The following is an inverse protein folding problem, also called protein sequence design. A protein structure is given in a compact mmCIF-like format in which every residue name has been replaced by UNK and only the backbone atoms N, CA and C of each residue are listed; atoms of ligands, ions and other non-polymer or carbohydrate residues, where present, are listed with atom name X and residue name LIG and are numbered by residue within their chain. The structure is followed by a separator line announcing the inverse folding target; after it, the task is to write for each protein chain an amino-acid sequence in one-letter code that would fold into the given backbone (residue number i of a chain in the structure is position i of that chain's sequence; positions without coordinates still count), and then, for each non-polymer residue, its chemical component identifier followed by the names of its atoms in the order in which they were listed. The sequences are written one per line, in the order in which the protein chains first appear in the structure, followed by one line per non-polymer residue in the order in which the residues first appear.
data_IF_141169781584
#
_entry.id   IF_141169781584
#
_cell.length_a   1.000
_cell.length_b   1.000
_cell.length_c   1.000
_cell.angle_alpha   90.00
_cell.angle_beta   90.00
_cell.angle_gamma   90.00
#
_symmetry.space_group_name_H-M   'P 1'
#
loop_
_entity.id
_entity.type
_entity.pdbx_description
1 polymer ?
#
# COMPACT_ATOMS: atom_id res chain seq x y z
N UNK A 1 -9.31 -32.56 7.66
CA UNK A 1 -9.18 -31.15 8.50
C UNK A 1 -10.07 -31.90 10.40
N UNK A 2 -11.15 -32.40 9.79
CA UNK A 2 -11.62 -32.50 10.99
C UNK A 2 -10.73 -33.00 12.31
N UNK A 3 -10.37 -34.42 12.48
CA UNK A 3 -9.39 -35.25 13.40
C UNK A 3 -8.20 -33.78 13.79
N UNK A 4 -7.65 -33.62 12.73
CA UNK A 4 -6.05 -33.18 13.18
C UNK A 4 -6.22 -31.86 13.11
N UNK A 5 -7.24 -30.98 13.02
CA UNK A 5 -7.25 -29.57 13.38
C UNK A 5 -7.86 -29.43 14.27
N UNK A 6 -9.06 -30.02 14.43
CA UNK A 6 -9.45 -29.78 15.97
C UNK A 6 -9.31 -30.56 17.50
N UNK A 7 -8.34 -31.75 17.22
CA UNK A 7 -7.40 -32.59 17.45
C UNK A 7 -6.40 -31.71 18.51
N UNK A 8 -5.44 -30.90 17.68
CA UNK A 8 -4.56 -29.85 17.70
C UNK A 8 -4.80 -28.72 18.30
N UNK A 9 -6.28 -28.29 18.40
CA UNK A 9 -6.37 -26.88 19.41
C UNK A 9 -7.39 -26.46 18.92
N UNK A 10 -7.98 -26.53 17.13
CA UNK A 10 -8.84 -25.21 16.95
C UNK A 10 -10.33 -25.45 17.16
N UNK A 11 -10.93 -24.38 17.54
CA UNK A 11 -12.12 -23.89 17.90
C UNK A 11 -13.11 -24.25 17.10
N UNK A 12 -13.21 -23.09 16.15
CA UNK A 12 -13.79 -22.46 15.01
C UNK A 12 -12.92 -23.25 13.90
N UNK A 13 -13.79 -23.79 12.68
CA UNK A 13 -13.38 -24.69 11.13
C UNK A 13 -13.87 -23.01 10.58
N UNK A 14 -13.05 -22.37 9.73
CA UNK A 14 -13.61 -21.76 8.68
C UNK A 14 -14.32 -22.99 7.31
N UNK A 15 -15.61 -23.44 7.07
CA UNK A 15 -16.02 -24.24 6.13
C UNK A 15 -16.81 -23.40 5.47
N UNK A 16 -16.27 -22.30 4.58
CA UNK A 16 -17.09 -21.46 3.69
C UNK A 16 -18.51 -22.29 2.90
N UNK A 17 -17.99 -23.43 2.81
CA UNK A 17 -19.08 -24.03 1.63
C UNK A 17 -19.34 -25.43 2.09
N UNK A 18 -18.60 -26.56 2.35
CA UNK A 18 -18.75 -27.81 2.97
C UNK A 18 -19.84 -27.85 4.04
N UNK A 19 -20.24 -27.12 4.90
CA UNK A 19 -20.10 -26.93 6.17
C UNK A 19 -20.84 -28.63 6.70
N UNK A 20 -21.87 -29.16 5.67
CA UNK A 20 -22.66 -30.11 5.95
C UNK A 20 -21.70 -31.33 5.71
N UNK A 21 -20.74 -32.13 5.23
CA UNK A 21 -19.51 -32.60 5.30
C UNK A 21 -18.79 -32.70 6.56
N UNK A 22 -18.22 -31.20 6.85
CA UNK A 22 -17.49 -31.47 8.05
C UNK A 22 -18.53 -30.95 9.28
N UNK A 23 -19.60 -30.68 9.26
CA UNK A 23 -20.20 -31.32 10.37
C UNK A 23 -20.55 -33.11 11.03
N UNK A 24 -21.14 -33.64 9.58
CA UNK A 24 -21.27 -35.04 9.74
C UNK A 24 -20.06 -35.61 10.08
N UNK A 25 -18.79 -35.46 9.64
CA UNK A 25 -17.74 -35.83 9.48
C UNK A 25 -17.02 -35.53 11.04
N UNK A 26 -17.25 -34.34 11.68
CA UNK A 26 -16.99 -34.26 13.21
C UNK A 26 -17.73 -35.19 14.08
N UNK A 27 -18.71 -35.02 13.78
CA UNK A 27 -19.85 -35.69 14.46
C UNK A 27 -19.58 -37.12 14.46
N UNK A 28 -19.32 -37.58 13.70
CA UNK A 28 -18.66 -39.10 13.65
C UNK A 28 -17.50 -39.26 14.04
N UNK A 29 -16.30 -38.46 14.13
CA UNK A 29 -15.37 -38.72 14.39
C UNK A 29 -15.34 -38.88 16.46
N UNK A 30 -16.37 -37.80 17.05
CA UNK A 30 -16.62 -37.79 17.93
C UNK A 30 -17.62 -38.98 18.61
N UNK A 31 -18.59 -39.74 18.06
CA UNK A 31 -19.47 -40.72 17.88
C UNK A 31 -18.12 -42.27 18.17
N UNK A 32 -17.29 -42.04 17.59
CA UNK A 32 -16.23 -42.86 16.85
C UNK A 32 -15.27 -42.62 18.50
N UNK A 33 -15.50 -41.70 19.14
CA UNK A 33 -13.93 -41.64 20.41
C UNK A 33 -13.14 -41.27 19.72
N UNK A 34 -12.61 -40.72 18.25
CA UNK A 34 -11.76 -40.11 17.65
C UNK A 34 -10.91 -38.94 18.40
N UNK A 35 -12.41 -38.24 18.58
CA UNK A 35 -12.35 -36.23 19.57
C UNK A 35 -12.93 -36.83 20.32
N UNK A 36 -12.68 -36.82 21.94
CA UNK A 36 -13.07 -36.37 23.17
C UNK A 36 -14.22 -35.30 23.12
N UNK A 37 -15.18 -35.81 24.34
CA UNK A 37 -16.35 -34.58 24.12
C UNK A 37 -15.67 -33.55 25.01
N UNK A 38 -14.29 -33.83 25.63
CA UNK A 38 -14.11 -32.94 25.91
C UNK A 38 -13.21 -31.64 25.70
N UNK A 39 -12.61 -32.12 24.52
CA UNK A 39 -12.23 -31.29 22.91
C UNK A 39 -13.12 -30.10 22.43
N UNK A 40 -14.78 -30.80 22.65
CA UNK A 40 -15.50 -30.20 22.02
C UNK A 40 -16.23 -29.13 22.84
N UNK A 41 -16.24 -29.66 24.26
CA UNK A 41 -16.94 -28.83 25.26
C UNK A 41 -15.94 -27.38 25.60
N UNK A 42 -14.44 -27.60 25.44
CA UNK A 42 -13.37 -26.60 25.41
C UNK A 42 -13.64 -25.62 24.49
N UNK A 43 -13.47 -25.77 22.94
CA UNK A 43 -14.07 -25.61 22.04
C UNK A 43 -15.15 -24.77 21.68
N UNK A 44 -16.55 -25.16 22.40
CA UNK A 44 -17.36 -24.50 22.59
C UNK A 44 -17.33 -23.36 23.49
N UNK A 45 -16.75 -23.81 24.64
CA UNK A 45 -16.59 -22.57 25.92
C UNK A 45 -15.72 -21.76 25.27
N UNK A 46 -14.57 -21.83 24.57
CA UNK A 46 -13.95 -20.94 24.07
C UNK A 46 -15.08 -19.78 23.18
N UNK A 47 -15.94 -20.53 22.64
CA UNK A 47 -16.83 -19.66 21.28
C UNK A 47 -17.78 -18.87 22.03
N UNK A 48 -18.69 -19.54 23.31
CA UNK A 48 -19.38 -19.11 23.88
C UNK A 48 -18.57 -18.09 25.10
N UNK A 49 -17.65 -18.48 25.23
CA UNK A 49 -16.82 -16.81 26.07
C UNK A 49 -17.29 -15.80 25.37
N UNK A 50 -16.54 -15.62 24.09
CA UNK A 50 -16.34 -14.76 23.07
C UNK A 50 -17.78 -14.09 23.16
N UNK A 51 -18.31 -14.53 22.59
CA UNK A 51 -20.21 -14.42 22.16
C UNK A 51 -20.52 -13.32 23.58
N UNK A 52 -20.59 -14.01 24.53
CA UNK A 52 -21.26 -13.49 26.06
C UNK A 52 -19.81 -11.98 26.41
N UNK A 53 -18.96 -12.30 26.02
CA UNK A 53 -17.69 -11.19 26.72
C UNK A 53 -17.98 -9.74 25.33
N UNK A 54 -18.33 -10.30 24.59
CA UNK A 54 -18.59 -9.30 23.28
C UNK A 54 -20.02 -8.53 23.67
N UNK A 55 -20.71 -8.94 24.41
CA UNK A 55 -22.31 -8.57 24.12
C UNK A 55 -23.18 -9.31 23.27
N UNK A 56 -22.58 -9.96 22.20
CA UNK A 56 -23.68 -10.47 21.60
C UNK A 56 -25.35 -11.20 21.51
N UNK A 57 -25.11 -11.78 22.94
CA UNK A 57 -26.47 -11.85 22.95
C UNK A 57 -27.67 -10.86 23.55
N UNK A 58 -27.35 -9.84 24.35
CA UNK A 58 -27.67 -8.42 24.22
C UNK A 58 -28.40 -7.66 23.19
N UNK A 59 -26.92 -7.92 22.14
CA UNK A 59 -27.28 -6.89 20.92
C UNK A 59 -26.93 -7.82 19.58
N UNK A 60 -28.06 -8.81 19.43
CA UNK A 60 -27.62 -9.88 18.20
C UNK A 60 -27.80 -9.03 17.23
N UNK A 61 -28.50 -7.57 17.19
CA UNK A 61 -28.80 -6.85 15.28
C UNK A 61 -28.28 -6.24 15.37
N UNK A 62 -27.75 -5.48 14.08
CA UNK A 62 -27.24 -4.10 13.81
C UNK A 62 -27.73 -2.85 14.25
N UNK A 63 -26.83 -1.90 14.61
CA UNK A 63 -27.63 -0.58 15.20
C UNK A 63 -27.34 -0.01 13.50
N UNK A 64 -28.72 0.32 13.20
CA UNK A 64 -28.52 1.14 11.89
C UNK A 64 -28.24 2.74 11.82
N UNK A 65 -27.86 3.48 13.19
CA UNK A 65 -27.47 4.69 13.77
C UNK A 65 -25.84 4.73 13.56
N UNK A 66 -25.11 3.44 13.70
CA UNK A 66 -23.85 3.85 12.81
C UNK A 66 -23.91 4.03 11.44
N UNK A 67 -24.70 3.64 10.38
CA UNK A 67 -24.48 3.99 9.31
C UNK A 67 -23.31 4.86 8.69
N UNK A 68 -23.41 6.30 9.59
CA UNK A 68 -23.09 7.50 9.43
C UNK A 68 -21.75 7.32 9.58
N UNK A 69 -20.86 6.27 10.45
CA UNK A 69 -19.54 6.14 10.55
C UNK A 69 -18.66 5.70 9.43
N UNK A 70 -19.57 5.10 7.70
CA UNK A 70 -19.08 4.48 7.11
C UNK A 70 -18.73 5.81 6.33
N UNK A 71 -16.87 5.71 6.30
CA UNK A 71 -16.74 6.43 5.09
C UNK A 71 -16.61 7.93 6.32
N UNK A 72 -16.78 8.15 6.82
CA UNK A 72 -16.82 9.68 7.75
C UNK A 72 -15.83 10.38 7.55
N UNK A 73 -15.97 11.48 7.41
CA UNK A 73 -14.73 12.95 7.18
C UNK A 73 -13.94 12.31 8.19
N UNK A 74 -14.05 12.41 9.46
CA UNK A 74 -13.17 11.83 10.68
C UNK A 74 -12.15 10.63 10.46
N UNK A 75 -12.58 9.83 10.26
CA UNK A 75 -12.04 8.35 9.53
C UNK A 75 -10.61 8.88 8.47
N UNK A 76 -11.69 9.55 7.05
CA UNK A 76 -10.73 10.09 6.08
C UNK A 76 -9.46 10.76 6.64
N UNK A 77 -10.05 11.75 7.17
CA UNK A 77 -8.90 12.76 8.15
C UNK A 77 -7.64 11.84 8.79
N UNK A 78 -8.24 11.03 9.52
CA UNK A 78 -7.29 9.79 9.92
C UNK A 78 -6.56 9.07 9.33
N UNK A 79 -6.77 9.05 8.17
CA UNK A 79 -6.58 7.95 7.06
C UNK A 79 -5.39 8.40 6.15
N UNK A 80 -5.46 9.75 6.20
CA UNK A 80 -4.93 10.95 5.45
C UNK A 80 -3.96 10.74 6.02
N UNK A 81 -3.67 11.15 7.57
CA UNK A 81 -2.76 11.28 8.50
C UNK A 81 -1.71 10.14 8.33
N UNK A 82 -2.63 8.85 8.58
CA UNK A 82 -2.00 7.75 8.50
C UNK A 82 -1.07 7.75 6.82
N UNK A 83 -1.73 8.08 5.90
CA UNK A 83 -0.85 8.07 4.65
C UNK A 83 0.41 8.98 5.22
N UNK A 84 0.48 10.33 5.05
CA UNK A 84 1.53 10.95 5.58
C UNK A 84 2.89 10.44 6.07
N UNK A 85 2.35 9.99 7.31
CA UNK A 85 3.10 8.88 8.33
C UNK A 85 3.75 7.98 7.60
N UNK A 86 3.61 7.71 6.85
CA UNK A 86 3.68 5.91 6.25
C UNK A 86 4.94 6.48 5.15
N UNK A 87 4.42 7.24 4.36
CA UNK A 87 5.89 7.63 3.23
C UNK A 87 6.96 7.81 3.77
N UNK A 88 7.93 6.86 3.31
CA UNK A 88 9.18 7.06 3.61
C UNK A 88 10.26 7.67 2.15
N UNK A 89 10.77 9.21 2.24
CA UNK A 89 11.60 8.97 1.68
C UNK A 89 12.88 8.58 1.53
N UNK A 90 13.52 7.98 0.18
CA UNK A 90 14.53 7.12 -0.10
C UNK A 90 15.40 8.10 -0.72
N UNK A 91 15.43 8.86 -1.55
CA UNK A 91 15.97 9.53 -2.29
C UNK A 91 15.49 11.68 -2.45
N UNK A 92 16.50 12.68 -2.42
CA UNK A 92 15.94 13.96 -1.90
C UNK A 92 17.45 14.80 -2.56
N UNK A 93 17.51 14.36 -3.95
CA UNK A 93 18.87 14.95 -4.69
C UNK A 93 20.10 14.39 -5.12
N UNK A 94 20.95 14.55 -6.00
CA UNK A 94 21.58 13.81 -6.23
C UNK A 94 23.11 13.91 -4.89
N UNK A 95 22.93 15.31 -4.26
CA UNK A 95 23.56 15.75 -3.07
C UNK A 95 22.69 16.22 -1.88
N UNK A 96 22.48 15.93 -0.62
CA UNK A 96 21.80 16.79 0.63
C UNK A 96 21.48 18.03 0.15
N UNK A 97 22.95 18.33 -0.64
CA UNK A 97 22.81 20.54 -0.44
C UNK A 97 21.71 20.86 -1.65
N UNK A 98 21.33 20.38 -2.36
CA UNK A 98 20.06 20.34 -3.51
C UNK A 98 18.76 19.49 -3.43
N UNK A 99 17.68 19.61 -2.38
CA UNK A 99 17.06 19.08 -2.23
C UNK A 99 15.37 19.59 -3.73
N UNK A 100 15.07 18.21 -4.24
CA UNK A 100 13.75 19.01 -4.60
C UNK A 100 12.69 18.78 -3.85
N UNK A 101 12.54 17.70 -3.05
CA UNK A 101 11.35 18.21 -1.58
C UNK A 101 11.63 18.80 -0.82
N UNK A 102 10.54 19.91 -0.39
CA UNK A 102 9.62 19.98 -1.00
C UNK A 102 9.13 21.09 -2.04
N UNK A 103 8.24 20.30 -3.18
CA UNK A 103 7.85 20.78 -4.36
C UNK A 103 6.92 22.13 -4.78
N UNK A 104 7.62 22.86 -4.90
CA UNK A 104 7.17 24.37 -5.26
C UNK A 104 5.30 24.30 -5.60
N UNK A 105 4.15 24.23 -4.81
CA UNK A 105 3.21 24.95 -5.23
C UNK A 105 2.45 25.97 -6.10
N UNK A 106 3.54 26.50 -6.27
CA UNK A 106 3.35 27.38 -7.88
C UNK A 106 4.47 27.13 -8.73
N UNK A 107 3.68 26.81 -10.04
CA UNK A 107 4.69 26.82 -10.97
C UNK A 107 4.30 27.01 -11.94
N UNK A 108 4.81 26.86 -13.35
CA UNK A 108 4.29 27.11 -14.37
C UNK A 108 3.06 26.15 -15.45
N UNK A 109 4.00 24.87 -15.67
CA UNK A 109 3.37 23.73 -16.15
C UNK A 109 4.08 22.64 -15.05
N UNK A 110 3.46 21.93 -15.04
CA UNK A 110 3.42 20.51 -14.28
C UNK A 110 3.30 19.37 -14.66
N UNK A 111 3.93 18.19 -14.76
CA UNK A 111 3.73 16.89 -15.27
C UNK A 111 3.27 15.86 -14.21
N UNK A 112 1.95 15.08 -14.30
CA UNK A 112 1.53 14.04 -13.42
C UNK A 112 1.83 12.85 -14.57
N UNK A 113 2.78 11.98 -14.18
CA UNK A 113 2.53 10.96 -15.21
C UNK A 113 2.93 9.40 -14.52
N UNK A 114 2.41 8.14 -14.82
CA UNK A 114 2.39 7.06 -14.42
C UNK A 114 1.22 6.45 -14.16
N UNK A 115 1.03 5.17 -14.45
CA UNK A 115 -0.25 3.99 -14.23
C UNK A 115 -0.82 4.26 -12.81
N UNK A 116 -0.42 4.74 -12.03
CA UNK A 116 -0.71 4.99 -10.83
C UNK A 116 -1.13 6.60 -10.18
N UNK A 117 -0.84 7.20 -10.61
CA UNK A 117 -1.13 8.81 -10.50
C UNK A 117 -2.89 8.87 -10.67
N UNK A 118 -3.69 8.34 -11.04
CA UNK A 118 -4.78 8.72 -11.45
C UNK A 118 -5.94 7.51 -11.17
N UNK A 119 -5.47 6.42 -10.31
CA UNK A 119 -6.22 5.16 -10.26
C UNK A 119 -6.37 5.06 -8.67
N UNK A 120 -7.68 4.80 -7.98
CA UNK A 120 -7.81 4.73 -6.56
C UNK A 120 -7.61 3.11 -6.34
N UNK A 121 -7.50 2.42 -7.20
CA UNK A 121 -7.83 0.74 -7.29
C UNK A 121 -6.18 0.24 -7.12
N UNK A 122 -5.30 1.09 -7.92
CA UNK A 122 -3.97 0.91 -7.39
C UNK A 122 -3.56 1.42 -6.41
N UNK A 123 -3.44 2.54 -6.11
CA UNK A 123 -3.35 3.52 -4.50
C UNK A 123 -3.66 2.23 -3.93
N UNK A 124 -4.73 1.40 -3.40
CA UNK A 124 -5.69 0.87 -2.33
C UNK A 124 -4.89 -0.47 -2.31
N UNK A 125 -4.32 -0.94 -3.50
CA UNK A 125 -4.25 -2.82 -3.68
C UNK A 125 -4.97 -3.63 -3.56
N UNK A 126 -4.93 -4.50 -3.25
CA UNK A 126 -5.30 -5.65 -2.45
C UNK A 126 -6.28 -5.56 -1.83
N UNK A 127 -7.42 -6.92 -0.76
CA UNK A 127 -8.22 -6.47 0.20
C UNK A 127 -9.22 -5.25 0.05
N UNK A 128 -9.46 -4.80 -1.52
CA UNK A 128 -10.20 -3.64 -1.32
C UNK A 128 -10.85 -3.78 -2.45
N UNK A 129 -12.34 -3.72 -1.58
CA UNK A 129 -13.94 -3.97 -2.48
C UNK A 129 -13.62 -5.81 -2.48
N UNK A 130 -12.70 -5.75 -3.64
CA UNK A 130 -12.49 -7.40 -4.03
C UNK A 130 -11.17 -8.03 -3.54
N UNK A 131 -11.58 -9.21 -3.66
CA UNK A 131 -9.96 -10.04 -3.14
C UNK A 131 -8.72 -9.73 -3.01
N UNK A 132 -8.67 -9.83 -4.59
CA UNK A 132 -7.35 -9.12 -5.38
C UNK A 132 -7.08 -7.99 -5.29
N UNK A 133 -8.18 -7.37 -5.51
CA UNK A 133 -8.20 -5.28 -5.78
C UNK A 133 -8.58 -5.19 -7.03
N UNK A 134 -8.93 -4.38 -7.83
CA UNK A 134 -8.94 -3.69 -8.97
C UNK A 134 -8.31 -2.51 -9.28
N UNK A 135 -8.53 -2.51 -10.97
CA UNK A 135 -8.10 -0.94 -10.92
C UNK A 135 -9.47 -0.13 -11.32
N UNK A 136 -8.82 1.31 -11.28
CA UNK A 136 -9.51 2.23 -11.67
C UNK A 136 -10.21 2.65 -10.45
N UNK A 137 -11.81 3.82 -10.65
CA UNK A 137 -11.76 4.17 -9.62
C UNK A 137 -13.13 3.53 -8.70
N UNK A 138 -12.92 2.40 -7.88
CA UNK A 138 -13.46 1.01 -7.55
C UNK A 138 -14.49 1.72 -6.19
N UNK A 139 -13.65 2.70 -5.60
CA UNK A 139 -14.36 3.26 -4.21
C UNK A 139 -14.19 4.88 -4.14
N UNK A 140 -15.25 6.07 -3.20
CA UNK A 140 -15.37 7.23 -2.98
C UNK A 140 -13.58 7.30 -2.76
N UNK A 141 -12.78 7.90 -2.89
CA UNK A 141 -11.71 8.63 -2.74
C UNK A 141 -10.54 9.78 -3.60
N UNK A 142 -9.59 9.83 -3.09
CA UNK A 142 -8.69 10.94 -3.78
C UNK A 142 -7.61 10.64 -4.46
N UNK A 143 -7.25 10.36 -5.66
CA UNK A 143 -6.13 10.24 -6.21
C UNK A 143 -5.15 11.11 -6.05
N UNK A 144 -3.93 10.11 -6.24
CA UNK A 144 -2.58 11.26 -5.96
C UNK A 144 -2.83 12.58 -7.35
N UNK A 145 -3.01 12.46 -8.45
CA UNK A 145 -3.36 13.33 -9.66
C UNK A 145 -4.37 14.27 -9.02
N UNK A 146 -5.23 13.99 -8.26
CA UNK A 146 -6.71 14.74 -7.67
C UNK A 146 -6.07 15.64 -6.53
N UNK A 147 -5.33 14.87 -5.66
CA UNK A 147 -4.51 15.61 -4.50
C UNK A 147 -3.65 16.47 -5.08
N UNK A 148 -2.83 16.02 -5.72
CA UNK A 148 -1.94 17.38 -6.58
C UNK A 148 -2.60 18.63 -7.23
N UNK A 149 -3.42 18.31 -7.82
CA UNK A 149 -4.19 19.26 -8.32
C UNK A 149 -5.17 20.35 -7.36
N UNK A 150 -5.61 19.74 -6.09
CA UNK A 150 -6.05 20.31 -4.95
C UNK A 150 -5.03 21.10 -4.58
N UNK A 151 -3.45 20.46 -4.22
CA UNK A 151 -2.52 21.64 -3.37
C UNK A 151 -1.79 22.49 -4.15
N UNK A 152 -1.68 22.48 -5.71
CA UNK A 152 -0.54 23.35 -6.54
C UNK A 152 -1.82 24.61 -6.35
N UNK A 153 -1.03 25.58 -6.82
CA UNK A 153 -1.79 26.85 -6.93
C UNK A 153 -2.76 27.12 -8.28
N UNK A 154 -3.74 27.58 -7.95
CA UNK A 154 -4.73 27.62 -9.32
C UNK A 154 -4.49 28.64 -10.51
N UNK A 155 -2.92 29.25 -10.46
CA UNK A 155 -2.43 29.36 -11.84
C UNK A 155 -1.06 28.32 -11.76
N UNK A 156 -1.40 27.33 -11.51
CA UNK A 156 0.06 26.40 -12.06
C UNK A 156 -1.49 25.69 -12.91
N UNK A 157 -0.52 24.80 -14.05
CA UNK A 157 -1.36 24.34 -15.45
C UNK A 157 -0.46 22.94 -14.78
N UNK A 158 -1.11 21.81 -14.45
CA UNK A 158 -1.19 20.64 -13.90
C UNK A 158 -1.57 19.78 -15.35
N UNK A 159 -0.41 19.07 -15.98
CA UNK A 159 -0.72 18.06 -17.09
C UNK A 159 -0.77 16.64 -16.35
N UNK A 160 -1.84 15.88 -17.25
CA UNK A 160 -1.23 14.56 -17.12
C UNK A 160 -1.13 13.36 -18.23
N UNK A 161 -0.26 13.24 -17.96
CA UNK A 161 -0.07 11.99 -19.41
C UNK A 161 0.54 10.47 -19.12
N UNK A 162 -0.54 9.35 -19.04
CA UNK A 162 -0.14 7.80 -17.90
C UNK A 162 1.35 7.76 -18.38
N UNK A 163 1.35 7.75 -19.71
CA UNK A 163 2.80 6.73 -20.60
C UNK A 163 3.80 7.99 -21.48
N UNK A 164 4.13 9.00 -20.95
CA UNK A 164 4.22 10.45 -21.79
C UNK A 164 6.10 9.43 -22.51
N UNK A 165 6.72 9.91 -23.92
CA UNK A 165 7.35 9.99 -24.27
C UNK A 165 8.41 10.50 -24.26
N UNK A 166 9.92 10.72 -24.24
CA UNK A 166 11.08 11.57 -23.75
C UNK A 166 10.63 13.18 -24.49
N UNK A 167 10.68 12.56 -25.84
CA UNK A 167 10.45 13.99 -26.91
C UNK A 167 9.52 14.67 -26.16
N UNK A 168 8.02 14.12 -25.84
CA UNK A 168 7.03 14.72 -25.48
C UNK A 168 7.32 15.79 -24.39
N UNK A 169 7.89 14.58 -23.22
CA UNK A 169 8.37 15.68 -21.93
C UNK A 169 9.67 16.92 -21.82
N UNK A 170 10.35 16.33 -22.56
CA UNK A 170 11.57 17.61 -23.23
C UNK A 170 10.51 18.83 -24.44
N UNK A 171 10.26 18.87 -25.04
CA UNK A 171 9.07 19.65 -26.10
C UNK A 171 8.25 20.96 -25.08
N UNK A 172 7.95 20.47 -24.00
CA UNK A 172 6.66 20.75 -23.28
C UNK A 172 7.56 22.04 -22.29
N UNK A 173 8.70 21.51 -21.57
CA UNK A 173 9.61 22.36 -20.90
C UNK A 173 8.80 22.73 -19.34
N UNK A 174 8.21 21.24 -18.55
CA UNK A 174 7.93 21.16 -17.30
C UNK A 174 8.61 21.68 -16.14
N UNK A 175 8.64 22.56 -14.93
CA UNK A 175 9.35 22.70 -14.25
C UNK A 175 9.49 21.11 -13.40
N UNK A 176 9.22 20.39 -13.00
CA UNK A 176 9.17 19.24 -12.38
C UNK A 176 8.11 18.48 -13.02
N UNK A 177 8.37 16.81 -12.96
CA UNK A 177 7.46 16.14 -13.21
C UNK A 177 7.37 15.19 -11.82
N UNK A 178 5.79 14.65 -11.27
CA UNK A 178 5.83 13.47 -10.29
C UNK A 178 5.42 12.05 -11.45
N UNK A 179 5.90 11.43 -10.96
CA UNK A 179 5.62 10.09 -11.87
C UNK A 179 5.37 9.23 -10.45
N UNK A 180 4.08 8.53 -10.94
CA UNK A 180 3.48 7.53 -10.17
C UNK A 180 3.36 6.20 -10.41
N UNK A 181 3.89 5.10 -10.01
CA UNK A 181 4.44 3.71 -10.61
C UNK A 181 4.37 2.94 -9.51
N UNK A 182 3.77 1.80 -9.58
CA UNK A 182 4.11 0.47 -9.11
C UNK A 182 3.54 -0.52 -9.28
N UNK A 183 3.14 -1.66 -8.36
CA UNK A 183 2.62 -2.82 -8.12
C UNK A 183 1.11 -2.44 -8.52
N UNK A 184 0.49 -4.08 -9.27
CA UNK A 184 -0.45 -4.04 -9.69
C UNK A 184 -1.21 -4.56 -8.53
N UNK A 185 -2.80 -4.53 -7.79
CA UNK A 185 -3.11 -5.08 -7.06
C UNK A 185 -3.05 -6.74 -7.01
N UNK A 186 -2.75 -7.06 -5.60
CA UNK A 186 -2.53 -8.77 -5.10
C UNK A 186 -2.76 -8.99 -3.52
N UNK A 187 -3.60 -10.34 -4.06
CA UNK A 187 -3.21 -10.92 -2.12
C UNK A 187 -3.17 -11.96 -2.20
N UNK A 188 -2.77 -12.70 -1.13
CA UNK A 188 -2.21 -14.49 -0.52
C UNK A 188 -1.23 -14.48 -1.87
N UNK A 189 -1.34 -15.39 -2.22
CA UNK A 189 -0.22 -16.64 -3.28
C UNK A 189 -0.49 -15.88 -4.88
N UNK A 190 -1.38 -15.00 -5.11
CA UNK A 190 -1.89 -13.90 -6.15
C UNK A 190 -0.28 -12.94 -6.42
N UNK A 191 0.35 -12.84 -5.51
CA UNK A 191 1.31 -11.72 -4.89
C UNK A 191 2.99 -12.28 -5.14
N UNK A 192 2.84 -13.50 -5.15
CA UNK A 192 4.06 -14.37 -4.91
C UNK A 192 4.92 -13.83 -6.10
N UNK A 193 6.22 -13.51 -6.00
CA UNK A 193 7.22 -13.11 -7.50
C UNK A 193 8.61 -13.01 -7.26
N UNK A 194 9.19 -13.57 -7.61
CA UNK A 194 10.71 -14.34 -7.14
C UNK A 194 11.34 -13.25 -8.17
N UNK A 195 10.91 -12.43 -9.18
CA UNK A 195 11.79 -11.29 -9.90
C UNK A 195 11.27 -9.41 -9.01
N UNK A 196 10.13 -9.12 -8.20
CA UNK A 196 9.68 -8.32 -7.93
C UNK A 196 9.94 -6.95 -8.49
N UNK A 197 9.80 -7.07 -9.61
CA UNK A 197 10.10 -6.12 -10.47
C UNK A 197 8.44 -5.22 -10.71
N UNK A 198 8.36 -3.96 -10.92
CA UNK A 198 6.78 -3.53 -11.54
C UNK A 198 6.69 -3.42 -12.84
N UNK A 199 5.45 -3.74 -12.98
CA UNK A 199 4.57 -4.29 -14.39
C UNK A 199 4.59 -3.02 -15.19
N UNK A 200 4.77 -3.42 -16.43
CA UNK A 200 5.14 -2.38 -17.76
C UNK A 200 3.75 -1.70 -18.35
N UNK A 201 3.88 -0.55 -18.00
CA UNK A 201 4.72 0.55 -18.44
C UNK A 201 4.69 1.02 -16.66
N UNK A 202 6.22 0.96 -16.60
CA UNK A 202 6.08 1.64 -15.44
C UNK A 202 7.96 2.17 -14.97
N UNK A 203 8.61 1.32 -15.41
CA UNK A 203 10.53 1.80 -15.23
C UNK A 203 10.61 2.85 -16.59
N UNK A 204 9.80 2.43 -17.49
CA UNK A 204 10.40 2.47 -19.23
C UNK A 204 9.71 4.19 -18.75
N UNK A 205 8.60 4.77 -17.99
CA UNK A 205 7.85 6.06 -17.76
C UNK A 205 8.99 6.71 -16.80
N UNK A 206 9.59 5.98 -15.81
CA UNK A 206 10.32 6.63 -15.01
C UNK A 206 11.58 7.31 -16.05
N UNK A 207 12.36 6.29 -16.76
CA UNK A 207 13.29 7.03 -17.89
C UNK A 207 13.13 7.98 -18.66
N UNK A 208 11.70 8.06 -19.51
CA UNK A 208 11.34 9.01 -20.25
C UNK A 208 10.99 10.27 -19.73
N UNK A 209 10.63 10.52 -18.31
CA UNK A 209 9.95 11.63 -17.60
C UNK A 209 11.63 11.88 -17.22
N UNK A 210 12.38 11.11 -16.20
CA UNK A 210 13.04 11.74 -14.81
C UNK A 210 14.51 11.46 -16.36
N UNK A 211 14.50 11.39 -17.51
CA UNK A 211 15.49 11.64 -18.24
C UNK A 211 15.52 12.80 -18.90
N UNK A 212 14.46 13.51 -18.81
CA UNK A 212 14.25 14.76 -19.40
C UNK A 212 13.68 15.88 -18.52
N UNK A 213 13.66 15.62 -17.61
CA UNK A 213 12.71 17.13 -16.51
C UNK A 213 13.25 16.54 -14.97
N UNK A 214 13.54 17.85 -13.96
CA UNK A 214 13.63 16.57 -12.92
C UNK A 214 12.38 16.29 -11.87
N UNK A 215 12.55 14.97 -11.64
CA UNK A 215 11.17 13.92 -11.33
C UNK A 215 11.49 13.87 -9.59
N UNK A 216 10.13 13.50 -9.66
CA UNK A 216 9.81 12.91 -8.36
C UNK A 216 9.37 11.45 -8.68
N UNK A 217 9.67 10.37 -7.92
CA UNK A 217 8.98 9.30 -8.28
C UNK A 217 8.44 8.35 -7.12
N UNK A 218 7.11 8.67 -7.12
CA UNK A 218 6.04 8.02 -6.00
C UNK A 218 6.15 6.45 -6.18
N UNK A 219 6.42 5.84 -5.33
CA UNK A 219 6.34 3.86 -5.37
C UNK A 219 4.98 3.48 -5.21
N UNK A 220 4.04 3.12 -5.37
CA UNK A 220 3.09 2.39 -4.73
C UNK A 220 3.46 0.91 -4.64
N UNK A 221 3.33 0.21 -4.18
CA UNK A 221 4.20 -1.07 -3.43
C UNK A 221 3.70 -1.76 -2.25
N UNK A 222 3.25 -2.99 -2.33
CA UNK A 222 3.01 -3.25 -1.48
C UNK A 222 4.53 -4.28 -0.52
N UNK A 223 5.36 -3.84 -1.12
CA UNK A 223 7.05 -4.51 -0.51
C UNK A 223 8.12 -3.43 -1.53
N UNK A 224 8.99 -3.73 -0.96
CA UNK A 224 10.21 -3.41 -1.48
C UNK A 224 10.45 -4.14 -3.00
N UNK A 225 11.02 -3.35 -3.74
CA UNK A 225 11.07 -3.83 -5.47
C UNK A 225 12.25 -3.61 -5.94
N UNK A 226 12.84 -4.01 -7.13
CA UNK A 226 14.29 -3.33 -7.66
C UNK A 226 13.79 -2.06 -8.30
N UNK A 227 14.50 -1.56 -7.60
CA UNK A 227 15.04 -0.10 -8.27
C UNK A 227 15.99 0.60 -8.51
N UNK A 228 16.87 0.03 -7.27
CA UNK A 228 18.74 0.37 -8.09
C UNK A 228 18.89 0.47 -9.43
N UNK A 229 18.67 0.03 -10.49
CA UNK A 229 19.24 0.53 -12.00
C UNK A 229 19.23 1.75 -12.63
N UNK A 230 17.40 2.90 -11.82
CA UNK A 230 16.81 3.71 -11.87
C UNK A 230 16.99 4.46 -10.74
N UNK A 231 17.84 4.30 -9.68
CA UNK A 231 18.25 5.26 -9.09
C UNK A 231 19.05 6.65 -9.32
N UNK A 232 20.11 5.93 -10.83
CA UNK A 232 20.85 7.81 -11.06
C UNK A 232 19.91 8.72 -12.02
N UNK A 233 19.11 8.49 -11.99
CA UNK A 233 18.02 9.40 -12.75
C UNK A 233 17.48 9.96 -12.53
N UNK A 234 16.46 9.79 -10.85
CA UNK A 234 15.88 9.59 -10.34
C UNK A 234 16.33 10.94 -9.49
N UNK A 235 15.29 11.95 -9.14
CA UNK A 235 15.84 13.38 -8.28
C UNK A 235 14.99 13.15 -6.88
N UNK A 236 13.80 12.76 -7.12
CA UNK A 236 13.40 12.25 -5.71
C UNK A 236 12.88 11.22 -5.68
N UNK A 237 12.92 10.35 -4.68
CA UNK A 237 12.54 8.67 -4.54
C UNK A 237 11.61 8.74 -3.23
N UNK A 238 10.12 8.03 -3.57
CA UNK A 238 9.51 8.21 -2.18
C UNK A 238 8.69 6.97 -2.09
N UNK A 239 9.22 5.74 -1.12
CA UNK A 239 8.27 4.55 -0.81
C UNK A 239 6.85 5.36 -0.43
N UNK A 240 5.58 4.82 -1.09
CA UNK A 240 4.60 5.39 -0.53
C UNK A 240 3.42 3.99 -0.17
N UNK A 241 4.15 2.75 -0.41
CA UNK A 241 3.19 1.40 -0.65
C UNK A 241 1.79 1.30 -1.19
N UNK A 242 0.72 1.09 0.07
CA UNK A 242 -0.39 0.75 -0.79
C UNK A 242 -1.25 2.27 0.61
N UNK A 243 -1.38 3.17 -0.30
CA UNK A 243 -1.84 4.50 1.00
C UNK A 243 -3.06 4.59 0.42
N UNK A 244 -4.12 3.64 0.27
CA UNK A 244 -5.24 3.81 0.42
C UNK A 244 -6.08 4.60 -0.17
N UNK A 245 -7.62 5.11 0.13
CA UNK A 245 -7.79 5.99 -0.43
C UNK A 245 -7.71 7.40 -0.38
N UNK A 246 -7.07 7.55 0.46
CA UNK A 246 -6.45 9.60 0.90
C UNK A 246 -5.35 10.06 0.29
N UNK A 247 -5.17 10.42 -0.95
CA UNK A 247 -4.21 10.37 -1.78
C UNK A 247 -3.44 12.07 -1.30
N UNK A 248 -4.39 12.74 -0.80
CA UNK A 248 -4.20 13.80 -0.07
C UNK A 248 -2.83 13.48 0.72
N UNK A 249 -2.92 12.56 1.49
CA UNK A 249 -1.61 12.73 2.63
C UNK A 249 -0.21 12.71 1.54
N UNK A 250 -0.63 12.16 0.11
CA UNK A 250 0.77 11.99 -0.23
C UNK A 250 0.94 13.72 -0.83
N UNK A 251 0.13 14.76 -1.08
CA UNK A 251 0.62 15.66 -1.73
C UNK A 251 0.84 16.27 -0.27
N UNK A 252 0.39 16.07 0.48
CA UNK A 252 0.91 17.24 2.09
C UNK A 252 2.35 17.22 2.33
N UNK A 253 2.54 16.00 1.84
CA UNK A 253 4.41 16.16 2.26
C UNK A 253 5.26 15.68 1.19
N UNK A 254 4.94 16.01 -0.11
CA UNK A 254 5.13 16.64 -1.30
C UNK A 254 5.64 17.63 -1.41
N UNK A 255 4.48 18.78 -1.19
CA UNK A 255 4.52 20.15 -0.93
C UNK A 255 4.47 20.66 0.28
N UNK A 256 4.97 20.27 0.88
CA UNK A 256 5.54 20.60 2.60
C UNK A 256 4.58 21.24 3.14
N UNK A 257 3.60 20.62 3.50
CA UNK A 257 2.27 21.10 4.12
C UNK A 257 2.78 20.37 5.58
N UNK A 258 3.33 19.46 5.81
CA UNK A 258 4.48 18.55 6.50
C UNK A 258 5.53 17.57 5.97
N UNK A 259 6.34 17.76 6.90
CA UNK A 259 7.66 16.51 7.00
C UNK A 259 7.50 15.24 6.78
N UNK A 260 8.35 14.86 5.85
CA UNK A 260 8.34 13.45 5.94
C UNK A 260 9.09 12.89 7.03
N UNK A 261 8.65 11.72 7.67
CA UNK A 261 8.87 11.19 9.00
C UNK A 261 9.12 9.62 9.05
N UNK A 262 8.68 8.69 7.70
CA UNK A 262 8.27 7.56 7.83
C UNK A 262 9.75 7.07 7.69
N UNK A 263 9.61 5.53 8.49
CA UNK A 263 11.38 4.76 8.37
C UNK A 263 10.59 3.60 7.96
N UNK A 264 11.64 2.94 7.37
CA UNK A 264 11.68 1.99 6.61
C UNK A 264 11.07 0.56 7.58
N UNK A 265 10.03 -0.25 6.94
CA UNK A 265 9.91 -1.13 8.40
C UNK A 265 9.72 -2.64 7.50
N UNK A 266 10.87 -2.53 6.65
CA UNK A 266 11.41 -3.57 6.07
C UNK A 266 13.06 -3.40 5.38
N UNK A 267 14.02 -4.20 4.86
CA UNK A 267 15.31 -4.18 4.28
C UNK A 267 14.63 -3.97 3.23
N UNK A 268 15.52 -2.92 2.19
CA UNK A 268 15.25 -2.90 0.83
C UNK A 268 16.57 -3.45 0.04
N UNK A 269 16.28 -4.68 -0.33
CA UNK A 269 17.67 -5.17 -1.28
C UNK A 269 18.15 -4.49 -2.28
N UNK A 270 19.11 -5.08 -2.74
CA UNK A 270 20.29 -4.47 -3.60
C UNK A 270 19.55 -5.21 -5.55
N UNK A 271 19.49 -6.51 -5.27
CA UNK A 271 18.98 -7.88 -6.16
C UNK A 271 18.39 -8.38 -5.41
N UNK A 272 17.59 -9.32 -6.10
CA UNK A 272 16.33 -10.10 -5.55
C UNK A 272 17.28 -11.69 -5.12
N UNK A 273 18.36 -11.35 -5.78
CA UNK A 273 19.48 -12.94 -5.49
C UNK A 273 20.24 -12.65 -3.78
N UNK A 274 20.04 -11.51 -3.23
CA UNK A 274 20.39 -11.04 -1.28
C UNK A 274 19.36 -11.87 -0.60
N UNK A 275 17.99 -12.37 -0.97
CA UNK A 275 17.11 -12.57 -0.82
C UNK A 275 17.17 -14.15 0.00
N UNK A 276 16.38 -14.32 1.41
CA UNK A 276 16.10 -13.82 2.21
C UNK A 276 17.09 -12.98 2.66
N UNK A 277 17.48 -11.54 2.75
CA UNK A 277 17.88 -11.00 4.11
C UNK A 277 17.17 -9.89 4.76
N UNK A 278 17.48 -9.84 5.69
CA UNK A 278 17.01 -8.87 6.97
C UNK A 278 17.94 -8.91 7.50
N UNK A 279 17.33 -7.60 8.77
CA UNK A 279 18.66 -6.68 9.52
C UNK A 279 18.75 -7.92 10.69
N UNK A 280 20.10 -8.07 10.99
CA UNK A 280 21.11 -9.03 11.58
C UNK A 280 21.49 -10.32 10.98
N UNK A 281 21.35 -10.07 9.68
CA UNK A 281 21.88 -11.07 9.36
C UNK A 281 23.65 -10.89 9.06
N UNK A 282 24.53 -12.04 8.97
CA UNK A 282 26.07 -11.76 9.08
C UNK A 282 26.48 -10.88 7.50
N UNK A 283 25.59 -11.30 6.36
CA UNK A 283 26.11 -10.39 5.21
C UNK A 283 24.65 -9.16 4.70
N UNK A 284 24.13 -8.46 5.63
CA UNK A 284 23.74 -7.66 5.78
C UNK A 284 23.86 -6.47 4.64
N UNK A 285 23.75 -6.44 3.33
CA UNK A 285 23.77 -5.18 2.28
C UNK A 285 22.65 -4.84 1.68
N UNK A 286 22.17 -4.05 2.13
CA UNK A 286 21.10 -3.29 1.74
C UNK A 286 20.89 -2.11 0.59
N UNK A 287 20.52 -2.28 0.12
CA UNK A 287 19.69 -0.74 -1.29
C UNK A 287 19.44 0.07 0.64
N UNK A 288 18.63 0.21 1.02
CA UNK A 288 17.76 1.11 1.91
C UNK A 288 17.95 0.35 3.18
N UNK A 289 18.72 0.45 4.38
CA UNK A 289 18.28 -0.57 5.47
C UNK A 289 17.33 -0.18 6.10
N UNK A 290 16.95 -1.54 7.16
CA UNK A 290 16.16 -1.36 8.19
C UNK A 290 15.48 0.26 8.98
N UNK A 291 15.10 0.92 9.13
CA UNK A 291 14.68 2.12 9.90
C UNK A 291 15.53 3.52 8.78
N UNK A 292 15.72 3.13 7.80
CA UNK A 292 16.15 4.23 6.81
C UNK A 292 14.75 5.25 6.44
N UNK A 293 15.25 6.46 6.55
CA UNK A 293 14.25 7.74 5.71
C UNK A 293 14.71 8.62 5.86
N UNK A 294 14.68 9.53 4.76
CA UNK A 294 15.08 10.52 4.78
C UNK A 294 13.88 11.50 5.30
N UNK A 295 14.40 13.14 6.08
CA UNK A 295 13.08 13.85 6.71
C UNK A 295 13.25 15.15 6.49
N UNK A 296 11.99 16.10 5.64
CA UNK A 296 11.95 17.23 5.56
C UNK A 296 11.98 17.94 6.83
N UNK A 297 11.59 19.51 6.53
CA UNK A 297 11.36 20.38 7.21
C UNK A 297 9.80 20.65 7.22
N UNK A 298 9.10 20.93 8.12
CA UNK A 298 7.55 21.20 7.97
C UNK A 298 7.90 22.66 8.94
#
# INVERSE_FOLDING_TARGET
MGEAGVGAGVDMVMVPYNYTEFINGLTLLVKRNFIPMSRINDAVKRILRVKFTMGLFENPLADYSLTKYLGSKVHKELAREAVRKSLVLLKNGESGDDPIIPLPKKAKNILVAGSHADNIGYQCGGWTIEWQGKTGNITTGTTILTAIKNTVSSETNVVFVENPSAEYVKSKKFSYAIVVVGEWPYAEGYGDSLNLTLPDPGYNVITNVCGSVKCVVVLITGRPVVIEPYLGQIDGLVAAWLPGSEGQGVADVLFGDYGFAGKMPRTWFKTVDQLPMNVGDSGYDPLFPFGFGLKTGG
#
